data_IF_359037578833
#
_entry.id   IF_359037578833
#
_cell.length_a   1.000
_cell.length_b   1.000
_cell.length_c   1.000
_cell.angle_alpha   90.00
_cell.angle_beta   90.00
_cell.angle_gamma   90.00
#
_symmetry.space_group_name_H-M   'P 1'
#
loop_
_entity.id
_entity.type
_entity.pdbx_description
1 polymer ?
#
# COMPACT_ATOMS: atom_id res chain seq x y z
N UNK A 1 7.13 -39.03 -21.01
CA UNK A 1 8.24 -38.53 -19.87
C UNK A 1 7.63 -37.26 -19.76
N UNK A 2 6.90 -36.94 -19.18
CA UNK A 2 6.32 -35.52 -18.75
C UNK A 2 7.41 -35.08 -17.28
N UNK A 3 8.22 -34.65 -18.33
CA UNK A 3 9.00 -33.11 -17.08
C UNK A 3 8.23 -32.13 -16.31
N UNK A 4 6.94 -33.20 -15.24
CA UNK A 4 6.08 -32.06 -14.75
C UNK A 4 7.18 -30.78 -13.63
N UNK A 5 7.36 -29.71 -14.54
CA UNK A 5 7.85 -28.39 -13.52
C UNK A 5 7.26 -28.61 -12.42
N UNK A 6 8.23 -29.04 -11.29
CA UNK A 6 7.45 -28.84 -10.24
C UNK A 6 8.03 -27.78 -9.60
N UNK A 7 6.64 -26.78 -9.53
CA UNK A 7 6.59 -25.53 -8.81
C UNK A 7 6.55 -25.58 -7.47
N UNK A 8 6.28 -27.28 -6.64
CA UNK A 8 6.41 -26.92 -5.16
C UNK A 8 7.99 -26.20 -4.89
N UNK A 9 8.74 -26.36 -5.77
CA UNK A 9 10.30 -26.24 -5.78
C UNK A 9 10.52 -24.66 -5.12
N UNK A 10 9.65 -23.74 -5.67
CA UNK A 10 9.36 -22.42 -5.73
C UNK A 10 8.68 -21.96 -4.46
N UNK A 11 8.28 -23.18 -3.34
CA UNK A 11 7.21 -22.62 -2.20
C UNK A 11 8.58 -22.75 -1.16
N UNK A 12 8.16 -21.41 -0.67
CA UNK A 12 9.30 -21.56 0.71
C UNK A 12 8.74 -22.83 1.93
N UNK A 13 9.32 -23.61 2.63
CA UNK A 13 8.99 -24.07 3.95
C UNK A 13 9.05 -22.97 5.17
N UNK A 14 7.98 -21.99 5.05
CA UNK A 14 7.61 -21.25 5.99
C UNK A 14 7.57 -21.52 7.58
N UNK A 15 8.65 -21.26 8.27
CA UNK A 15 9.44 -21.82 10.00
C UNK A 15 8.85 -20.09 10.77
N UNK A 16 8.33 -20.04 11.55
CA UNK A 16 8.34 -19.24 12.45
C UNK A 16 9.07 -19.60 13.79
N UNK A 17 10.58 -20.02 13.26
CA UNK A 17 11.51 -19.99 14.26
C UNK A 17 12.79 -19.59 14.04
N UNK A 18 13.65 -19.04 14.55
CA UNK A 18 15.11 -18.93 14.33
C UNK A 18 15.74 -20.29 13.50
N UNK A 19 16.05 -19.74 12.42
CA UNK A 19 16.61 -20.59 11.13
C UNK A 19 17.67 -21.73 12.09
N UNK A 20 18.15 -22.32 11.93
CA UNK A 20 19.52 -23.75 11.95
C UNK A 20 19.77 -24.16 10.65
N UNK A 21 18.95 -23.67 9.06
CA UNK A 21 19.54 -24.33 8.18
C UNK A 21 19.23 -23.20 7.35
N UNK A 22 19.67 -23.23 6.32
CA UNK A 22 19.34 -22.53 4.66
C UNK A 22 18.45 -22.47 4.27
N UNK A 23 17.68 -23.79 4.23
CA UNK A 23 16.25 -23.68 3.97
C UNK A 23 15.23 -22.97 4.54
N UNK A 24 15.50 -22.84 5.98
CA UNK A 24 14.39 -22.36 6.69
C UNK A 24 14.79 -20.82 6.64
N UNK A 25 15.91 -20.40 6.69
CA UNK A 25 15.99 -19.30 6.15
C UNK A 25 15.47 -18.42 5.43
N UNK A 26 15.37 -19.52 4.17
CA UNK A 26 14.92 -18.70 2.63
C UNK A 26 13.68 -18.68 3.01
N UNK A 27 12.77 -19.50 3.78
CA UNK A 27 11.26 -19.77 4.44
C UNK A 27 11.24 -17.83 5.01
N UNK A 28 11.96 -17.70 6.26
CA UNK A 28 11.63 -16.67 7.20
C UNK A 28 12.05 -15.30 6.07
N UNK A 29 13.15 -14.80 5.45
CA UNK A 29 12.98 -14.12 4.31
C UNK A 29 12.20 -13.92 3.28
N UNK A 30 11.06 -15.11 2.87
CA UNK A 30 10.17 -14.52 2.10
C UNK A 30 9.24 -14.38 3.11
N UNK A 31 9.32 -14.63 4.38
CA UNK A 31 7.57 -14.74 5.14
C UNK A 31 7.92 -13.23 5.38
N UNK A 32 9.09 -12.49 5.44
CA UNK A 32 9.38 -11.26 5.83
C UNK A 32 8.52 -10.55 4.63
N UNK A 33 9.11 -10.79 3.19
CA UNK A 33 8.67 -10.07 1.79
C UNK A 33 7.31 -10.08 2.08
N UNK A 34 6.43 -11.41 2.19
CA UNK A 34 5.13 -11.23 2.18
C UNK A 34 4.58 -10.31 3.18
N UNK A 35 5.18 -10.56 4.67
CA UNK A 35 4.49 -9.88 5.54
C UNK A 35 4.63 -8.46 5.14
N UNK A 36 5.59 -7.68 4.88
CA UNK A 36 5.76 -6.24 4.28
C UNK A 36 4.35 -6.19 3.13
N UNK A 37 4.89 -6.94 2.16
CA UNK A 37 4.17 -6.63 1.26
C UNK A 37 2.31 -6.70 1.59
N UNK A 38 2.08 -7.36 2.75
CA UNK A 38 0.29 -7.17 3.40
C UNK A 38 0.65 -6.24 4.10
N UNK A 39 1.19 -5.91 4.79
CA UNK A 39 0.75 -4.62 5.58
C UNK A 39 0.71 -3.66 4.37
N UNK A 40 1.59 -3.35 3.77
CA UNK A 40 1.60 -2.13 2.46
C UNK A 40 0.25 -2.08 1.81
N UNK A 41 0.26 -3.35 1.33
CA UNK A 41 -1.08 -3.22 0.24
C UNK A 41 -2.81 -3.49 1.39
N UNK A 42 -2.58 -3.48 2.73
CA UNK A 42 -3.59 -3.16 3.90
C UNK A 42 -3.62 -1.77 3.90
N UNK A 43 -2.55 -1.30 4.04
CA UNK A 43 -2.62 0.34 3.63
C UNK A 43 -3.05 1.30 2.72
N UNK A 44 -2.91 0.73 1.29
CA UNK A 44 -3.68 0.99 0.42
C UNK A 44 -4.96 1.06 0.79
N UNK A 45 -5.18 -0.15 0.48
CA UNK A 45 -6.83 -0.84 0.58
C UNK A 45 -7.37 0.41 1.93
N UNK A 46 -7.35 0.16 3.12
CA UNK A 46 -7.25 1.23 3.84
C UNK A 46 -7.40 2.89 3.39
N UNK A 47 -6.41 3.33 2.88
CA UNK A 47 -6.59 4.83 2.43
C UNK A 47 -7.77 4.24 1.49
N UNK A 48 -7.59 3.99 0.32
CA UNK A 48 -8.82 4.02 -1.12
C UNK A 48 -9.86 3.52 -0.22
N UNK A 49 -10.08 3.05 0.50
CA UNK A 49 -11.74 2.89 1.54
C UNK A 49 -12.15 4.18 2.37
N UNK A 50 -10.88 4.28 2.53
CA UNK A 50 -11.02 5.74 3.42
C UNK A 50 -11.57 6.36 2.27
N UNK A 51 -10.96 7.24 1.09
CA UNK A 51 -11.42 8.35 0.27
C UNK A 51 -12.32 8.23 -0.31
N UNK A 52 -12.93 6.96 -0.66
CA UNK A 52 -14.38 6.25 -0.98
C UNK A 52 -15.73 6.56 0.02
N UNK A 53 -15.32 6.67 1.01
CA UNK A 53 -16.19 6.81 1.96
C UNK A 53 -15.83 8.80 2.34
N UNK A 54 -14.95 9.44 1.99
CA UNK A 54 -15.05 10.76 1.94
C UNK A 54 -15.94 11.12 1.20
N UNK A 55 -15.34 10.94 -0.52
CA UNK A 55 -16.53 11.10 -1.71
C UNK A 55 -17.81 10.86 -1.54
N UNK A 56 -18.17 9.47 -0.96
CA UNK A 56 -19.75 8.93 -1.06
C UNK A 56 -20.30 9.88 0.65
N UNK A 57 -19.95 10.45 1.23
CA UNK A 57 -20.19 11.28 2.35
C UNK A 57 -21.17 12.45 1.76
N UNK A 58 -19.74 12.95 0.67
CA UNK A 58 -20.08 14.71 0.21
C UNK A 58 -21.29 14.38 -0.95
N UNK A 59 -21.09 13.51 -1.29
CA UNK A 59 -22.15 12.85 -2.56
C UNK A 59 -23.74 12.82 -1.46
N UNK A 60 -23.86 12.34 -0.22
CA UNK A 60 -24.84 12.25 0.59
C UNK A 60 -25.10 13.31 1.42
N UNK A 61 -24.52 14.50 1.49
CA UNK A 61 -24.15 15.33 1.56
C UNK A 61 -25.31 16.42 1.09
N UNK A 62 -25.35 16.59 -0.48
CA UNK A 62 -25.95 17.16 -1.33
C UNK A 62 -27.32 16.97 -2.37
N UNK A 63 -26.71 14.97 -2.39
CA UNK A 63 -28.04 14.41 -3.17
C UNK A 63 -29.22 15.28 -3.36
N UNK A 64 -29.71 15.46 -2.35
CA UNK A 64 -31.55 15.95 -1.96
C UNK A 64 -31.40 17.57 -2.11
N UNK A 65 -30.41 17.99 -2.06
CA UNK A 65 -30.33 19.63 -2.00
C UNK A 65 -30.51 20.36 -3.36
N UNK A 66 -31.50 21.40 -3.66
CA UNK A 66 -31.59 22.28 -4.48
C UNK A 66 -31.13 23.55 -3.72
N UNK A 67 -30.62 24.56 -4.96
CA UNK A 67 -30.05 25.56 -4.68
C UNK A 67 -30.65 26.62 -3.99
N UNK A 68 -31.87 26.65 -3.72
CA UNK A 68 -32.63 27.05 -2.61
C UNK A 68 -32.58 26.61 -1.44
N UNK A 69 -32.91 25.31 -1.50
CA UNK A 69 -32.55 24.51 0.17
C UNK A 69 -30.99 24.94 0.40
N UNK A 70 -30.01 24.84 -0.27
CA UNK A 70 -28.13 24.70 -0.07
C UNK A 70 -28.53 26.30 1.19
N UNK A 71 -29.16 27.26 0.42
CA UNK A 71 -28.78 28.70 1.28
C UNK A 71 -29.16 28.29 2.85
N UNK A 72 -30.72 28.33 2.62
CA UNK A 72 -31.43 27.67 4.05
C UNK A 72 -30.47 27.00 4.95
N UNK A 73 -29.85 26.14 4.70
CA UNK A 73 -29.42 25.08 5.38
C UNK A 73 -27.94 25.09 5.36
N UNK A 74 -27.34 26.11 5.09
CA UNK A 74 -26.03 26.20 5.29
C UNK A 74 -25.37 26.15 6.61
N UNK A 75 -25.97 26.34 7.20
CA UNK A 75 -25.32 26.18 8.63
C UNK A 75 -25.61 24.40 9.34
N UNK A 76 -26.64 23.85 8.56
CA UNK A 76 -26.64 22.50 9.27
C UNK A 76 -25.23 21.75 8.61
N UNK A 77 -24.91 22.23 7.21
CA UNK A 77 -23.76 21.76 6.26
C UNK A 77 -22.41 22.04 6.97
N UNK A 78 -22.11 22.94 7.68
CA UNK A 78 -21.39 23.57 8.10
C UNK A 78 -21.08 22.67 9.95
N UNK A 79 -22.45 22.25 10.46
CA UNK A 79 -22.48 21.83 11.40
C UNK A 79 -22.16 19.74 11.24
N UNK A 80 -22.21 18.99 10.09
CA UNK A 80 -22.08 18.13 9.71
C UNK A 80 -20.95 18.47 9.27
N UNK A 81 -20.30 18.83 8.27
CA UNK A 81 -18.56 18.71 8.34
C UNK A 81 -17.96 18.93 9.80
N UNK A 82 -18.29 19.80 10.47
CA UNK A 82 -17.70 19.77 11.67
C UNK A 82 -17.65 18.67 12.51
N UNK A 83 -18.74 17.89 12.74
CA UNK A 83 -19.29 16.62 13.11
C UNK A 83 -18.53 15.74 12.85
N UNK A 84 -18.34 15.46 11.43
CA UNK A 84 -17.42 14.45 10.84
C UNK A 84 -15.95 14.74 10.95
N UNK A 85 -15.48 15.88 11.05
CA UNK A 85 -13.80 16.39 10.99
C UNK A 85 -13.77 15.48 12.97
N UNK A 86 -14.81 15.84 13.81
CA UNK A 86 -14.71 15.42 15.28
C UNK A 86 -14.83 13.83 15.44
N UNK A 87 -15.63 13.00 14.53
CA UNK A 87 -15.59 11.97 14.35
C UNK A 87 -14.30 11.28 13.87
N UNK A 88 -13.77 11.84 12.34
CA UNK A 88 -12.75 11.26 11.70
C UNK A 88 -11.83 12.62 11.39
N UNK A 89 -10.76 12.54 12.63
CA UNK A 89 -10.04 13.40 12.57
C UNK A 89 -9.01 13.85 11.12
N UNK A 90 -9.18 13.02 10.54
CA UNK A 90 -8.46 13.02 8.87
C UNK A 90 -9.54 13.24 7.78
N UNK A 91 -10.34 13.50 8.23
CA UNK A 91 -11.81 13.45 6.75
C UNK A 91 -11.28 14.58 5.89
N UNK A 92 -10.86 14.30 4.68
CA UNK A 92 -9.93 15.27 3.84
C UNK A 92 -11.46 15.65 3.49
N UNK A 93 -12.81 15.10 2.83
CA UNK A 93 -13.74 15.68 2.31
C UNK A 93 -14.62 16.67 3.15
N UNK A 94 -14.31 16.68 4.63
CA UNK A 94 -14.58 17.31 5.44
C UNK A 94 -14.32 18.68 5.61
N UNK A 95 -12.64 18.58 5.43
CA UNK A 95 -11.69 19.46 5.33
C UNK A 95 -12.25 20.24 3.99
N UNK A 96 -12.08 20.11 3.00
CA UNK A 96 -12.63 20.59 1.94
C UNK A 96 -13.68 21.10 1.66
N UNK A 97 -14.94 20.80 2.53
CA UNK A 97 -15.99 20.97 2.31
C UNK A 97 -16.32 22.68 3.30
N UNK A 98 -15.50 22.46 4.17
CA UNK A 98 -15.43 23.61 5.03
C UNK A 98 -14.63 24.70 4.25
N UNK A 99 -13.54 24.62 3.11
CA UNK A 99 -12.50 25.98 2.66
C UNK A 99 -13.65 26.55 1.32
N UNK A 100 -14.22 25.15 1.37
CA UNK A 100 -15.14 25.62 -0.07
C UNK A 100 -16.56 26.53 0.64
N UNK A 101 -16.89 26.08 1.50
CA UNK A 101 -18.04 26.89 2.15
C UNK A 101 -16.87 28.42 2.71
N UNK A 102 -16.05 28.87 2.86
CA UNK A 102 -15.60 30.28 3.11
C UNK A 102 -15.48 30.78 1.87
N UNK A 103 -15.81 30.18 0.49
CA UNK A 103 -15.85 30.63 -0.54
C UNK A 103 -17.55 31.35 -1.31
N UNK A 104 -17.95 30.65 -0.81
CA UNK A 104 -19.24 30.84 -0.65
C UNK A 104 -20.01 32.39 0.03
N UNK A 105 -20.52 33.57 -0.92
CA UNK A 105 -21.29 34.45 -0.69
C UNK A 105 -22.84 34.81 -0.72
N UNK A 106 -23.11 35.28 0.41
CA UNK A 106 -24.84 35.44 0.48
C UNK A 106 -25.16 36.42 -0.68
N UNK A 107 -25.95 36.49 -1.76
CA UNK A 107 -25.93 37.80 -2.70
C UNK A 107 -27.90 37.78 -2.38
N UNK A 108 -28.41 38.68 -1.80
CA UNK A 108 -29.68 39.25 -1.99
C UNK A 108 -30.32 39.39 -3.57
N UNK A 109 -31.13 38.53 -3.74
CA UNK A 109 -32.01 38.65 -5.19
C UNK A 109 -33.39 38.57 -5.08
N UNK A 110 -34.29 39.67 -5.46
CA UNK A 110 -35.66 39.28 -5.08
C UNK A 110 -36.13 38.70 -3.94
N UNK A 111 -35.67 39.55 -2.91
CA UNK A 111 -36.34 39.19 -1.93
C UNK A 111 -35.85 37.95 -1.01
N UNK A 112 -34.84 37.23 -2.07
CA UNK A 112 -34.56 35.74 -1.83
C UNK A 112 -33.10 36.45 -1.40
N UNK A 113 -32.20 35.23 -0.47
CA UNK A 113 -30.50 35.18 -0.13
C UNK A 113 -30.56 33.88 -0.91
N UNK A 114 -29.59 34.20 -2.13
CA UNK A 114 -28.82 33.30 -2.53
C UNK A 114 -27.26 32.96 -2.82
N UNK A 115 -27.12 31.87 -2.55
CA UNK A 115 -25.47 31.51 -2.57
C UNK A 115 -24.65 31.66 -3.91
N UNK A 116 -23.30 32.33 -3.51
CA UNK A 116 -23.02 32.22 -5.12
C UNK A 116 -21.45 31.49 -4.47
N UNK A 117 -20.78 31.06 -5.46
CA UNK A 117 -19.49 31.24 -4.87
C UNK A 117 -18.21 31.86 -5.74
N UNK A 118 -17.74 32.42 -5.00
CA UNK A 118 -16.56 33.18 -5.57
C UNK A 118 -15.25 32.10 -6.05
N UNK A 119 -15.30 30.96 -6.25
CA UNK A 119 -14.34 29.91 -6.20
C UNK A 119 -15.10 29.10 -7.23
N UNK A 120 -14.72 28.62 -7.97
CA UNK A 120 -15.35 26.96 -8.68
C UNK A 120 -15.13 25.69 -7.55
N UNK A 121 -16.10 25.10 -7.79
CA UNK A 121 -16.65 24.05 -6.93
C UNK A 121 -15.30 23.00 -6.84
N UNK A 122 -15.10 23.14 -8.27
CA UNK A 122 -13.83 22.13 -8.97
C UNK A 122 -12.25 22.25 -8.43
N UNK A 123 -12.00 23.62 -8.06
CA UNK A 123 -10.95 24.06 -7.71
C UNK A 123 -10.65 23.00 -6.50
N UNK A 124 -11.78 23.01 -5.27
CA UNK A 124 -11.55 22.15 -4.21
C UNK A 124 -12.13 20.59 -4.44
N UNK A 125 -12.91 20.05 -5.40
CA UNK A 125 -13.35 19.18 -4.86
C UNK A 125 -13.10 18.02 -6.53
N UNK A 126 -11.59 17.68 -6.51
CA UNK A 126 -11.09 17.46 -8.09
C UNK A 126 -10.47 15.71 -7.49
N UNK A 127 -9.88 14.93 -8.61
CA UNK A 127 -9.56 14.00 -8.22
C UNK A 127 -7.83 14.02 -7.44
N UNK A 128 -7.24 15.10 -7.15
CA UNK A 128 -5.85 15.50 -6.73
C UNK A 128 -6.40 15.56 -5.04
N UNK A 129 -6.92 16.31 -5.17
CA UNK A 129 -7.42 16.95 -3.73
C UNK A 129 -8.78 15.90 -3.19
N UNK A 130 -9.32 15.28 -3.98
CA UNK A 130 -10.34 14.26 -2.54
C UNK A 130 -9.41 13.07 -2.65
N UNK A 131 -8.77 12.43 -3.40
CA UNK A 131 -7.95 11.35 -3.63
C UNK A 131 -6.79 11.30 -2.96
N UNK A 132 -5.88 12.24 -2.92
CA UNK A 132 -4.58 13.22 -1.76
C UNK A 132 -3.98 11.75 -1.61
N UNK A 133 -4.62 11.24 -0.42
CA UNK A 133 -4.42 10.36 0.18
C UNK A 133 -3.47 8.81 -0.59
N UNK A 134 -4.26 8.81 -2.11
CA UNK A 134 -3.78 7.49 -3.11
C UNK A 134 -3.01 7.71 -3.91
N UNK A 135 -3.25 9.60 -4.38
CA UNK A 135 -3.27 10.04 -5.55
C UNK A 135 -1.13 10.53 -5.66
N UNK A 136 -1.07 11.22 -4.04
CA UNK A 136 0.44 11.78 -4.02
C UNK A 136 0.82 10.44 -3.23
N UNK A 137 0.94 9.43 -2.82
CA UNK A 137 1.28 8.90 -1.93
C UNK A 137 2.29 7.80 -2.42
N UNK A 138 3.62 8.60 -2.46
CA UNK A 138 5.32 8.30 -2.58
C UNK A 138 5.79 6.64 -2.02
N UNK A 139 4.92 6.52 -0.99
CA UNK A 139 5.29 5.36 -0.74
C UNK A 139 4.80 4.01 -1.47
N UNK A 140 3.90 4.10 -2.27
CA UNK A 140 3.05 3.32 -3.30
C UNK A 140 3.60 3.07 -4.23
N UNK A 141 4.67 4.11 -5.00
CA UNK A 141 5.08 4.00 -5.87
C UNK A 141 6.57 3.51 -5.44
N UNK A 142 6.80 3.59 -4.36
CA UNK A 142 8.12 2.84 -3.84
C UNK A 142 8.60 1.56 -3.25
N UNK A 143 7.15 1.22 -2.97
CA UNK A 143 6.97 -0.28 -2.82
C UNK A 143 7.97 -1.49 -3.55
N UNK A 144 7.06 -1.20 -4.93
CA UNK A 144 7.68 -2.22 -5.60
C UNK A 144 9.13 -2.32 -5.37
N UNK A 145 10.04 -1.06 -5.57
CA UNK A 145 11.26 -1.42 -5.47
C UNK A 145 11.77 -1.49 -4.16
N UNK A 146 11.06 -1.57 -3.11
CA UNK A 146 11.86 -2.05 -2.05
C UNK A 146 11.47 -3.73 -2.09
N UNK A 147 10.39 -4.42 -2.25
CA UNK A 147 10.53 -5.44 -2.14
C UNK A 147 11.61 -6.04 -2.99
N UNK A 148 11.57 -5.70 -4.25
CA UNK A 148 12.29 -6.17 -5.23
C UNK A 148 14.30 -5.55 -4.35
N UNK A 149 13.97 -5.27 -3.93
CA UNK A 149 15.65 -4.87 -3.16
C UNK A 149 15.64 -5.63 -2.15
N UNK A 150 14.74 -5.97 -1.33
CA UNK A 150 14.25 -7.01 -0.26
C UNK A 150 14.99 -8.49 -1.16
N UNK A 151 14.21 -9.20 -2.16
CA UNK A 151 14.87 -10.42 -2.43
C UNK A 151 15.85 -10.48 -3.43
N UNK A 152 16.82 -9.14 -3.36
CA UNK A 152 18.23 -9.18 -3.76
C UNK A 152 19.19 -9.01 -2.82
N UNK A 153 18.41 -8.49 -1.74
CA UNK A 153 19.14 -8.81 -0.25
C UNK A 153 19.83 -10.32 -0.15
N UNK A 154 18.20 -11.25 -0.15
CA UNK A 154 18.07 -12.29 0.28
C UNK A 154 18.76 -13.19 -0.77
N UNK A 155 19.11 -12.42 -2.16
CA UNK A 155 20.39 -13.14 -3.38
C UNK A 155 21.60 -13.34 -2.49
N UNK A 156 21.82 -12.22 -2.25
CA UNK A 156 23.11 -12.09 -1.01
C UNK A 156 23.77 -12.78 -0.24
N UNK A 157 22.50 -12.95 0.75
CA UNK A 157 22.79 -14.01 1.90
C UNK A 157 22.65 -15.27 1.55
N UNK A 158 21.81 -15.41 0.52
CA UNK A 158 22.08 -17.07 -0.04
C UNK A 158 23.22 -17.84 -0.76
N UNK A 159 23.53 -16.72 -1.30
CA UNK A 159 25.16 -17.01 -2.26
C UNK A 159 26.13 -17.22 -0.75
N UNK A 160 25.80 -15.94 -0.35
CA UNK A 160 27.33 -15.90 1.25
C UNK A 160 27.54 -17.33 1.91
N UNK A 161 26.02 -17.52 2.45
CA UNK A 161 26.11 -19.20 3.13
C UNK A 161 26.36 -20.60 2.45
N UNK A 162 26.13 -20.43 1.18
CA UNK A 162 26.36 -21.22 0.29
C UNK A 162 27.90 -21.67 -0.04
N UNK A 163 28.51 -20.29 -0.43
CA UNK A 163 30.08 -20.18 -0.30
C UNK A 163 30.84 -20.55 0.99
N UNK A 164 30.19 -20.18 2.43
CA UNK A 164 30.35 -20.44 3.32
C UNK A 164 31.36 -21.99 4.13
N UNK A 165 30.52 -22.93 2.98
CA UNK A 165 30.69 -24.23 3.43
C UNK A 165 31.80 -24.87 2.63
N UNK A 166 32.14 -23.97 1.54
CA UNK A 166 32.71 -24.72 0.35
C UNK A 166 34.04 -25.35 0.45
N UNK A 167 35.17 -25.93 0.87
CA UNK A 167 36.25 -26.74 1.42
C UNK A 167 36.72 -26.96 0.03
N UNK A 168 37.45 -26.21 -0.94
CA UNK A 168 37.78 -26.76 -2.10
C UNK A 168 39.27 -27.77 -1.89
N UNK A 169 40.30 -27.38 -0.73
CA UNK A 169 41.33 -28.33 -0.29
C UNK A 169 41.26 -29.78 0.28
N UNK A 170 40.02 -29.59 0.78
CA UNK A 170 39.85 -30.82 1.69
C UNK A 170 39.41 -32.18 0.95
N UNK A 171 39.35 -33.22 1.74
CA UNK A 171 39.55 -34.68 1.32
C UNK A 171 37.62 -34.76 0.34
N UNK A 172 37.56 -35.84 -0.67
CA UNK A 172 36.38 -35.61 -1.61
C UNK A 172 35.00 -35.92 -1.11
N UNK A 173 35.05 -36.02 0.33
CA UNK A 173 33.86 -35.74 1.07
C UNK A 173 33.62 -34.57 1.80
N UNK A 174 34.41 -34.08 1.40
CA UNK A 174 34.51 -32.72 2.07
C UNK A 174 34.20 -31.73 0.92
N UNK A 175 34.84 -31.78 -0.38
CA UNK A 175 34.17 -31.33 -1.23
C UNK A 175 33.13 -31.56 -2.07
N UNK A 176 32.01 -32.79 -1.60
CA UNK A 176 30.61 -33.33 -1.76
C UNK A 176 30.21 -32.58 -0.86
N UNK A 177 30.33 -31.85 0.12
CA UNK A 177 29.39 -31.41 0.93
C UNK A 177 29.37 -29.95 0.84
N UNK A 178 30.61 -29.74 0.86
CA UNK A 178 30.89 -27.90 -0.18
C UNK A 178 30.36 -27.51 -1.39
N UNK A 179 29.82 -28.21 -2.31
CA UNK A 179 29.12 -28.19 -3.34
C UNK A 179 27.54 -28.50 -2.98
N UNK A 180 27.13 -29.49 -2.11
CA UNK A 180 26.07 -29.41 -1.59
C UNK A 180 25.61 -28.19 -0.76
N UNK A 181 26.45 -27.30 -0.01
CA UNK A 181 26.41 -26.07 0.61
C UNK A 181 25.92 -25.20 -0.61
N UNK A 182 26.96 -25.05 -1.99
CA UNK A 182 26.72 -24.10 -2.46
C UNK A 182 25.39 -24.64 -3.63
N UNK A 183 25.35 -25.19 -3.61
CA UNK A 183 23.64 -25.65 -4.38
C UNK A 183 22.56 -25.28 -3.42
N UNK A 184 22.80 -25.78 -2.30
CA UNK A 184 21.54 -25.22 -0.98
C UNK A 184 21.42 -23.08 -0.97
N UNK A 185 22.82 -22.52 -0.75
CA UNK A 185 22.79 -21.15 -0.97
C UNK A 185 22.24 -20.72 -2.11
N UNK A 186 22.54 -21.42 -3.70
CA UNK A 186 21.83 -20.64 -4.93
C UNK A 186 20.61 -20.86 -4.92
N UNK A 187 19.60 -22.09 -4.22
CA UNK A 187 18.10 -22.44 -4.11
C UNK A 187 17.84 -21.10 -3.64
N UNK A 188 18.28 -20.65 -1.99
CA UNK A 188 17.92 -20.19 -1.21
C UNK A 188 17.93 -18.57 -1.98
N UNK A 189 18.98 -18.23 -2.55
CA UNK A 189 18.98 -17.02 -3.30
C UNK A 189 18.54 -16.77 -4.93
N UNK A 190 17.53 -17.93 -5.44
CA UNK A 190 17.00 -18.02 -6.42
C UNK A 190 15.34 -17.92 -5.37
N UNK A 191 15.07 -18.59 -5.00
CA UNK A 191 13.95 -18.60 -4.31
C UNK A 191 13.49 -16.87 -3.48
N UNK A 192 14.72 -16.39 -2.56
CA UNK A 192 14.00 -14.86 -2.22
C UNK A 192 14.20 -13.51 -3.43
N UNK A 193 14.47 -14.11 -4.34
CA UNK A 193 14.58 -12.92 -5.37
C UNK A 193 13.06 -13.30 -6.17
N UNK A 194 12.65 -14.45 -6.61
CA UNK A 194 11.31 -14.98 -7.14
C UNK A 194 10.25 -14.29 -6.29
N UNK A 195 10.15 -14.75 -4.90
CA UNK A 195 9.22 -13.56 -4.23
C UNK A 195 9.45 -12.32 -3.63
N UNK A 196 10.33 -11.50 -3.83
CA UNK A 196 10.66 -10.57 -3.53
C UNK A 196 10.06 -9.74 -5.30
N UNK A 197 10.68 -10.12 -6.11
CA UNK A 197 10.43 -10.21 -7.76
C UNK A 197 8.60 -10.19 -7.67
N UNK A 198 8.26 -11.05 -7.42
CA UNK A 198 6.46 -11.82 -7.42
C UNK A 198 5.96 -11.01 -6.98
N UNK A 199 6.18 -10.39 -5.50
CA UNK A 199 5.47 -9.70 -4.79
C UNK A 199 5.32 -8.28 -4.93
N UNK A 200 6.13 -7.88 -5.96
CA UNK A 200 6.79 -5.93 -6.41
C UNK A 200 5.72 -5.89 -7.63
N UNK A 201 5.37 -6.82 -8.15
CA UNK A 201 4.13 -6.86 -9.72
C UNK A 201 2.85 -6.62 -9.21
N UNK A 202 2.59 -7.26 -7.83
CA UNK A 202 1.07 -7.36 -7.18
C UNK A 202 1.02 -5.90 -6.40
#
# INVERSE_FOLDING_TARGET
MENQFRLAWLWPEWVLKVPENGVELSGVISLIIVAVALIFFFISLCRTVSARWDIQWLFKLIENETRETVSRKRGDFIQAAKDRKRRYKNSNAAHLWQEFDETLVEVEKNDQVVLRNTLDGGHFFNDYTLARSVTENRLTAAVPGFLTALGVIGTFIGLQLGLSGLELDGNVEQMKTGIASVVNGAKIAFLTSVWGIGMSLV
#
